data_IF_192322695890
#
_entry.id   IF_192322695890
#
_cell.length_a   1.000
_cell.length_b   1.000
_cell.length_c   1.000
_cell.angle_alpha   90.00
_cell.angle_beta   90.00
_cell.angle_gamma   90.00
#
_symmetry.space_group_name_H-M   'P 1'
#
loop_
_entity.id
_entity.type
_entity.pdbx_description
1 polymer ?
#
# COMPACT_ATOMS: atom_id res chain seq x y z
N UNK A 1 -7.18 -8.85 -7.74
CA UNK A 1 -5.84 -7.76 -6.76
C UNK A 1 -4.98 -7.37 -7.82
N UNK A 2 -4.39 -6.01 -7.38
CA UNK A 2 -3.48 -5.74 -7.84
C UNK A 2 -2.18 -4.95 -6.55
N UNK A 3 -1.44 -4.98 -6.98
CA UNK A 3 -0.72 -4.61 -5.79
C UNK A 3 0.92 -3.93 -6.40
N UNK A 4 0.33 -2.51 -6.04
CA UNK A 4 1.11 -1.38 -6.83
C UNK A 4 2.44 -1.06 -5.72
N UNK A 5 3.65 -1.01 -6.23
CA UNK A 5 4.47 -0.14 -6.29
C UNK A 5 5.57 0.93 -6.35
N UNK A 6 5.52 2.23 -6.10
CA UNK A 6 6.63 2.99 -6.80
C UNK A 6 7.31 2.52 -7.78
N UNK A 7 7.32 2.99 -8.87
CA UNK A 7 8.44 2.27 -10.02
C UNK A 7 9.76 3.25 -9.74
N UNK A 8 10.99 2.11 -10.20
CA UNK A 8 12.39 3.13 -10.14
C UNK A 8 12.71 2.39 -11.77
N UNK A 9 13.73 3.40 -12.12
CA UNK A 9 13.96 3.47 -13.34
C UNK A 9 14.87 1.54 -13.48
N UNK A 10 14.77 1.25 -14.56
CA UNK A 10 15.33 -0.65 -14.99
C UNK A 10 16.47 -0.08 -14.86
N UNK A 11 17.15 0.66 -14.56
CA UNK A 11 18.34 0.99 -14.78
C UNK A 11 19.17 0.39 -12.69
N UNK A 12 18.86 0.92 -12.31
CA UNK A 12 19.16 0.50 -10.85
C UNK A 12 18.41 -0.88 -10.74
N UNK A 13 17.39 -1.55 -11.15
CA UNK A 13 17.87 -2.79 -10.68
C UNK A 13 18.62 -3.88 -11.46
N UNK A 14 19.24 -3.34 -12.97
CA UNK A 14 20.07 -3.86 -13.02
C UNK A 14 21.62 -3.64 -12.54
N UNK A 15 21.93 -2.77 -11.81
CA UNK A 15 22.67 -2.08 -11.37
C UNK A 15 23.31 -3.35 -9.86
N UNK A 16 21.99 -3.85 -9.98
CA UNK A 16 21.90 -4.58 -8.34
C UNK A 16 20.86 -4.05 -6.94
N UNK A 17 19.92 -2.87 -7.19
CA UNK A 17 19.24 -2.17 -6.82
C UNK A 17 18.22 -3.46 -6.00
N UNK A 18 18.44 -3.73 -4.81
CA UNK A 18 17.67 -5.23 -4.01
C UNK A 18 15.82 -4.42 -4.24
N UNK A 19 15.33 -3.29 -4.65
CA UNK A 19 14.14 -2.63 -4.11
C UNK A 19 12.65 -3.59 -5.23
N UNK A 20 13.28 -4.05 -6.61
CA UNK A 20 12.23 -5.07 -7.04
C UNK A 20 12.14 -5.95 -6.14
N UNK A 21 13.11 -6.92 -5.80
CA UNK A 21 12.83 -8.04 -4.86
C UNK A 21 12.40 -8.18 -3.87
N UNK A 22 12.47 -7.20 -3.51
CA UNK A 22 11.91 -6.65 -2.06
C UNK A 22 10.39 -6.87 -2.48
N UNK A 23 9.95 -5.78 -3.16
CA UNK A 23 8.84 -5.44 -3.81
C UNK A 23 7.85 -6.88 -4.04
N UNK A 24 8.62 -7.98 -4.89
CA UNK A 24 8.15 -9.14 -5.08
C UNK A 24 8.38 -10.35 -3.96
N UNK A 25 8.99 -9.97 -2.93
CA UNK A 25 8.62 -11.00 -1.65
C UNK A 25 7.61 -10.11 -1.03
N UNK A 26 7.17 -9.23 -0.92
CA UNK A 26 6.03 -8.20 -0.31
C UNK A 26 4.83 -9.14 -1.24
N UNK A 27 4.69 -9.38 -2.40
CA UNK A 27 3.74 -9.24 -2.61
C UNK A 27 3.36 -10.98 -2.90
N UNK A 28 4.55 -11.72 -3.35
CA UNK A 28 4.34 -12.72 -2.46
C UNK A 28 4.11 -13.34 -1.16
N UNK A 29 4.36 -12.41 0.20
CA UNK A 29 3.89 -12.37 1.23
C UNK A 29 2.31 -12.12 1.23
N UNK A 30 2.29 -11.36 0.89
CA UNK A 30 1.01 -11.05 1.22
C UNK A 30 -0.03 -11.94 0.35
N UNK A 31 0.14 -12.46 -0.84
CA UNK A 31 -0.90 -13.57 -1.94
C UNK A 31 -0.88 -14.46 -0.59
N UNK A 32 0.47 -15.13 -0.16
CA UNK A 32 0.19 -16.13 0.31
C UNK A 32 -1.02 -16.04 1.75
N UNK A 33 -0.66 -14.95 2.55
CA UNK A 33 -1.29 -14.85 3.80
C UNK A 33 -2.98 -14.31 3.40
N UNK A 34 -2.98 -14.02 2.49
CA UNK A 34 -4.48 -13.76 1.61
C UNK A 34 -5.26 -14.95 1.02
N UNK A 35 -3.92 -15.72 0.86
CA UNK A 35 -4.76 -17.39 0.42
C UNK A 35 -4.90 -16.91 -0.78
N UNK A 36 -4.68 -15.89 -1.55
CA UNK A 36 -5.29 -15.80 -3.05
C UNK A 36 -4.61 -16.42 -4.54
N UNK A 37 -5.55 -16.49 -5.39
CA UNK A 37 -5.03 -17.37 -6.33
C UNK A 37 -4.02 -16.38 -6.98
N UNK A 38 -2.97 -17.19 -7.61
CA UNK A 38 -1.54 -16.63 -8.30
C UNK A 38 -2.40 -16.11 -9.94
N UNK A 39 -3.12 -16.38 -10.38
CA UNK A 39 -3.98 -16.24 -11.96
C UNK A 39 -4.54 -14.53 -11.59
N UNK A 40 -5.06 -14.12 -10.19
CA UNK A 40 -5.58 -12.90 -9.81
C UNK A 40 -5.17 -11.96 -8.94
N UNK A 41 -3.57 -12.53 -9.09
CA UNK A 41 -3.16 -11.57 -8.12
C UNK A 41 -1.62 -10.76 -8.91
N UNK A 42 -1.49 -9.30 -9.26
CA UNK A 42 -0.73 -8.82 -10.10
C UNK A 42 0.14 -7.59 -9.53
N UNK A 43 1.48 -8.34 -9.21
CA UNK A 43 2.04 -7.24 -9.05
C UNK A 43 2.63 -6.36 -9.99
N UNK A 44 2.94 -4.75 -9.28
CA UNK A 44 2.76 -4.28 -10.31
C UNK A 44 3.75 -2.50 -10.11
N UNK A 45 3.96 -1.85 -11.15
CA UNK A 45 5.10 -0.29 -10.80
C UNK A 45 4.36 0.58 -11.16
N UNK A 46 4.10 1.82 -10.56
CA UNK A 46 3.33 3.14 -10.95
C UNK A 46 4.21 4.06 -11.13
N UNK A 47 3.69 5.20 -11.11
CA UNK A 47 4.69 6.48 -10.93
C UNK A 47 5.78 6.80 -11.73
N UNK A 48 5.84 6.56 -13.05
CA UNK A 48 7.09 6.32 -13.51
C UNK A 48 6.99 7.95 -14.27
N UNK A 49 7.86 8.74 -14.69
CA UNK A 49 8.07 9.75 -15.02
C UNK A 49 9.45 9.67 -16.36
N UNK A 50 9.52 10.41 -17.26
CA UNK A 50 10.67 10.53 -18.34
C UNK A 50 10.89 9.51 -19.27
N UNK A 51 11.70 9.37 -19.76
CA UNK A 51 11.55 8.59 -21.61
C UNK A 51 12.64 7.36 -20.96
N UNK A 52 13.35 7.45 -19.93
CA UNK A 52 13.99 6.28 -19.66
C UNK A 52 13.24 4.54 -19.25
N UNK A 53 13.65 3.42 -19.67
CA UNK A 53 12.35 1.95 -19.25
C UNK A 53 12.69 2.36 -17.57
N UNK A 54 11.23 1.84 -16.56
CA UNK A 54 10.90 1.95 -15.71
C UNK A 54 10.44 0.50 -14.99
N UNK A 55 10.54 0.14 -13.96
CA UNK A 55 10.51 -1.45 -13.28
C UNK A 55 9.00 -2.05 -13.84
N UNK A 56 8.83 -3.00 -14.87
CA UNK A 56 7.71 -3.21 -15.37
C UNK A 56 6.83 -4.74 -14.11
N UNK A 57 5.36 -4.95 -14.21
CA UNK A 57 4.36 -4.25 -15.52
C UNK A 57 3.72 -3.14 -15.20
N UNK A 58 4.08 -2.29 -16.01
CA UNK A 58 3.01 -0.91 -15.25
C UNK A 58 1.69 -0.84 -14.89
N UNK A 59 1.48 -0.42 -13.60
CA UNK A 59 0.15 -0.47 -13.06
C UNK A 59 -1.13 0.22 -14.28
N UNK A 60 -1.30 0.80 -14.93
CA UNK A 60 -1.90 1.44 -15.75
C UNK A 60 -1.92 0.33 -16.52
N UNK A 61 -0.98 -0.19 -17.59
CA UNK A 61 -1.39 -0.72 -18.56
C UNK A 61 -1.95 -2.18 -18.12
N UNK A 62 -1.56 -2.93 -16.81
CA UNK A 62 -2.12 -3.91 -16.14
C UNK A 62 -3.09 -3.80 -16.02
N UNK A 63 -4.22 -2.43 -15.68
CA UNK A 63 -5.32 -2.43 -15.14
C UNK A 63 -6.20 -2.35 -16.51
N UNK A 64 -5.81 -1.25 -17.47
CA UNK A 64 -6.70 -1.44 -18.50
C UNK A 64 -6.73 -3.10 -19.31
N UNK A 65 -5.24 -3.50 -19.29
CA UNK A 65 -5.31 -4.65 -19.87
C UNK A 65 -6.15 -5.79 -19.36
N UNK A 66 -6.83 -5.92 -18.03
CA UNK A 66 -7.39 -6.44 -17.11
C UNK A 66 -9.09 -6.29 -17.39
N UNK A 67 -9.32 -5.00 -17.52
CA UNK A 67 -10.79 -4.31 -17.99
C UNK A 67 -11.25 -4.97 -19.15
N UNK A 68 -10.17 -4.58 -20.34
CA UNK A 68 -10.33 -5.20 -21.89
C UNK A 68 -10.48 -6.72 -22.14
N UNK A 69 -9.70 -7.54 -20.95
CA UNK A 69 -9.70 -8.90 -21.30
C UNK A 69 -11.15 -9.42 -20.79
N UNK A 70 -12.10 -8.55 -19.92
CA UNK A 70 -13.59 -8.74 -19.68
C UNK A 70 -13.15 -8.92 -17.80
N UNK A 71 -12.42 -8.47 -17.06
CA UNK A 71 -12.16 -8.48 -15.27
C UNK A 71 -13.15 -7.27 -15.57
N UNK A 72 -14.34 -7.09 -14.45
CA UNK A 72 -15.22 -6.65 -14.30
C UNK A 72 -15.21 -5.99 -12.77
N UNK A 73 -14.46 -6.37 -12.05
CA UNK A 73 -14.43 -6.02 -10.69
C UNK A 73 -12.57 -5.89 -10.18
N UNK A 74 -11.71 -5.20 -10.13
CA UNK A 74 -10.65 -5.04 -9.78
C UNK A 74 -10.43 -4.52 -8.55
N UNK A 75 -9.95 -5.09 -7.39
CA UNK A 75 -8.82 -4.27 -6.20
C UNK A 75 -7.79 -3.82 -6.00
N UNK A 76 -7.31 -2.71 -5.57
CA UNK A 76 -6.18 -2.35 -5.66
C UNK A 76 -5.28 -1.79 -4.43
N UNK A 77 -4.03 -2.31 -3.75
CA UNK A 77 -3.63 -1.75 -2.92
C UNK A 77 -1.87 -1.47 -3.08
N UNK A 78 -1.46 -0.62 -2.40
CA UNK A 78 -0.27 0.41 -2.93
C UNK A 78 0.59 -0.28 -1.16
N UNK A 79 1.14 -1.30 -1.02
CA UNK A 79 1.71 -1.82 0.44
C UNK A 79 3.22 -1.14 0.48
N UNK A 80 3.69 -0.52 -0.59
CA UNK A 80 5.13 0.45 -0.35
C UNK A 80 4.76 1.66 0.30
N UNK A 81 3.28 2.38 0.65
CA UNK A 81 3.03 3.30 0.75
C UNK A 81 2.70 3.23 2.52
N UNK A 82 2.70 3.84 3.45
CA UNK A 82 2.36 3.64 4.80
C UNK A 82 1.46 4.95 5.02
N UNK A 83 1.44 6.04 4.22
CA UNK A 83 0.23 6.50 4.37
C UNK A 83 -0.20 7.00 2.65
N UNK A 84 -1.21 7.54 2.79
CA UNK A 84 -1.92 8.11 1.28
C UNK A 84 -1.25 9.24 1.23
N UNK A 85 -0.80 9.64 -0.03
CA UNK A 85 -0.58 10.53 -0.58
C UNK A 85 -0.94 10.33 -2.11
N UNK A 86 -0.31 11.68 -2.39
CA UNK A 86 -0.76 12.09 -3.80
C UNK A 86 -0.83 11.03 -4.70
N UNK A 87 0.19 10.04 -5.19
CA UNK A 87 0.26 8.47 -6.06
C UNK A 87 -0.75 7.42 -5.68
N UNK A 88 -1.11 7.83 -4.19
CA UNK A 88 -2.27 6.69 -3.59
C UNK A 88 -3.31 7.33 -4.15
N UNK A 89 -3.79 8.49 -3.88
CA UNK A 89 -5.23 8.78 -3.62
C UNK A 89 -5.72 9.45 -5.30
N UNK A 90 -4.88 10.17 -5.90
CA UNK A 90 -4.45 10.89 -7.20
C UNK A 90 -4.77 9.92 -8.36
N UNK A 91 -3.23 9.34 -8.45
CA UNK A 91 -2.97 8.18 -9.68
C UNK A 91 -3.81 7.03 -9.67
N UNK A 92 -3.85 6.26 -7.67
CA UNK A 92 -4.12 5.01 -8.17
C UNK A 92 -5.99 5.11 -7.71
N UNK A 93 -6.22 6.09 -6.79
CA UNK A 93 -7.93 5.79 -6.42
C UNK A 93 -8.78 6.50 -7.58
N UNK A 94 -8.32 7.62 -8.62
CA UNK A 94 -9.10 8.34 -9.53
C UNK A 94 -8.84 8.03 -10.95
N UNK A 95 -7.19 8.63 -10.71
CA UNK A 95 -7.20 8.57 -12.26
C UNK A 95 -6.94 7.09 -13.09
N UNK A 96 -6.44 5.93 -11.75
CA UNK A 96 -6.66 4.47 -11.91
C UNK A 96 -8.38 3.91 -12.30
N UNK A 97 -8.88 4.57 -11.35
CA UNK A 97 -9.90 4.46 -11.16
C UNK A 97 -10.91 4.31 -12.87
N UNK A 98 -11.08 5.83 -13.10
CA UNK A 98 -11.86 6.26 -14.42
C UNK A 98 -11.22 5.64 -15.87
N UNK A 99 -9.58 5.78 -15.71
CA UNK A 99 -9.30 4.23 -16.62
C UNK A 99 -9.64 2.81 -16.69
N UNK A 100 -10.10 2.03 -15.64
CA UNK A 100 -10.32 1.34 -15.74
C UNK A 100 -12.08 0.77 -15.97
N UNK A 101 -13.10 1.93 -15.85
CA UNK A 101 -14.70 1.96 -16.00
C UNK A 101 -14.18 2.23 -17.61
N UNK A 102 -13.63 3.43 -18.26
CA UNK A 102 -13.63 3.65 -19.32
C UNK A 102 -13.38 2.38 -20.21
N UNK A 103 -12.41 1.50 -19.96
CA UNK A 103 -12.34 0.44 -20.50
C UNK A 103 -13.22 -0.92 -20.85
N UNK A 104 -14.48 -0.25 -19.50
CA UNK A 104 -15.44 -1.86 -19.49
C UNK A 104 -15.16 -2.31 -18.00
N UNK A 105 -14.49 -2.06 -17.18
CA UNK A 105 -14.50 -2.35 -15.67
C UNK A 105 -15.98 -1.76 -15.23
N UNK A 106 -16.30 -2.63 -14.18
CA UNK A 106 -17.47 -1.95 -13.29
C UNK A 106 -17.41 -1.31 -12.26
N UNK A 107 -16.81 -2.05 -11.22
CA UNK A 107 -16.11 -1.92 -9.96
C UNK A 107 -14.79 -1.51 -9.82
N UNK A 108 -13.69 -0.84 -9.57
CA UNK A 108 -12.90 -0.65 -8.78
C UNK A 108 -12.80 -0.06 -7.15
N UNK A 109 -11.92 -0.75 -6.60
CA UNK A 109 -11.71 -0.54 -5.23
C UNK A 109 -10.27 -0.54 -4.94
N UNK A 110 -10.02 0.96 -4.49
CA UNK A 110 -9.13 1.39 -3.61
C UNK A 110 -8.77 1.22 -2.05
N UNK A 111 -7.88 0.24 -2.12
CA UNK A 111 -7.62 -0.25 -0.09
C UNK A 111 -6.77 0.57 0.33
N UNK A 112 -7.35 1.63 1.09
CA UNK A 112 -6.64 2.88 1.77
C UNK A 112 -5.02 2.03 2.38
N UNK A 113 -4.08 2.91 2.31
CA UNK A 113 -2.87 2.58 3.30
C UNK A 113 -3.16 2.69 4.87
N UNK A 114 -2.02 1.77 5.36
CA UNK A 114 -2.37 1.92 6.69
C UNK A 114 -2.89 3.31 7.29
N UNK A 115 -1.96 4.16 7.64
CA UNK A 115 -1.92 5.47 7.53
C UNK A 115 -1.73 5.78 9.39
N UNK A 116 -2.77 6.10 9.77
CA UNK A 116 -2.56 6.50 11.53
C UNK A 116 -3.86 5.59 12.40
N UNK A 117 -4.49 4.49 11.42
CA UNK A 117 -4.55 3.71 12.11
C UNK A 117 -4.01 2.66 12.80
N UNK A 118 -4.62 2.14 14.21
CA UNK A 118 -4.39 1.85 15.20
C UNK A 118 -3.37 0.33 14.86
N UNK A 119 -3.67 -0.30 14.06
CA UNK A 119 -2.66 -1.61 13.01
C UNK A 119 -1.41 -0.87 12.40
N UNK A 120 -1.50 0.20 11.38
CA UNK A 120 -0.86 0.92 10.98
C UNK A 120 0.61 1.47 12.17
N UNK A 121 -0.05 2.08 13.06
CA UNK A 121 0.81 2.21 13.93
C UNK A 121 1.72 1.30 14.95
N UNK A 122 0.69 0.29 15.06
CA UNK A 122 1.79 -0.87 15.24
C UNK A 122 2.45 -2.00 14.37
N UNK A 123 2.62 -1.75 12.96
CA UNK A 123 3.39 -2.02 12.34
C UNK A 123 5.03 -0.99 12.53
N UNK A 124 4.46 -0.01 12.11
CA UNK A 124 5.51 1.38 12.79
C UNK A 124 6.23 1.46 14.30
N UNK A 125 5.74 0.85 14.58
CA UNK A 125 6.13 0.26 16.14
C UNK A 125 6.91 -0.66 16.28
N UNK A 126 6.32 -1.30 15.89
CA UNK A 126 7.39 -3.39 15.62
C UNK A 126 8.38 -2.30 15.53
N UNK A 127 8.29 -2.19 13.62
CA UNK A 127 9.41 -2.23 12.91
C UNK A 127 10.72 -1.21 13.65
N UNK A 128 10.41 0.19 14.19
CA UNK A 128 11.27 1.13 15.39
C UNK A 128 11.44 0.01 15.83
N UNK A 129 11.18 -0.44 16.99
CA UNK A 129 11.92 -0.95 18.19
C UNK A 129 12.55 -2.32 17.77
N UNK A 130 12.73 -3.06 16.88
CA UNK A 130 13.24 -3.97 15.99
C UNK A 130 14.64 -3.62 15.73
N UNK A 131 14.45 -2.26 14.72
CA UNK A 131 15.88 -1.64 14.84
C UNK A 131 16.43 -0.39 15.85
N UNK A 132 15.76 -0.52 17.19
CA UNK A 132 16.28 0.44 18.02
C UNK A 132 17.05 -0.84 18.90
N UNK A 133 16.83 -1.82 18.54
CA UNK A 133 17.48 -3.10 19.96
C UNK A 133 19.20 -2.41 20.05
N UNK A 134 19.59 -2.62 20.96
CA UNK A 134 21.28 -2.36 21.19
C UNK A 134 21.35 -0.61 21.16
N UNK A 135 20.41 -0.19 21.16
CA UNK A 135 20.97 1.54 21.04
C UNK A 135 19.84 2.09 22.26
N UNK A 136 18.93 1.36 22.42
CA UNK A 136 18.32 1.74 23.94
C UNK A 136 17.79 0.63 24.65
N UNK A 137 17.66 1.30 25.99
CA UNK A 137 17.38 -0.08 27.09
C UNK A 137 16.07 0.24 26.79
N UNK A 138 15.51 -1.00 25.90
CA UNK A 138 13.72 -1.07 25.98
C UNK A 138 12.95 -1.91 27.54
N UNK A 139 12.58 -1.10 28.58
CA UNK A 139 12.26 -1.59 29.81
C UNK A 139 11.00 -2.14 29.74
N UNK A 140 10.41 -3.01 30.20
CA UNK A 140 9.17 -3.54 29.99
C UNK A 140 7.53 -2.59 29.98
N UNK A 141 8.61 -1.69 30.82
CA UNK A 141 7.83 -0.19 31.10
C UNK A 141 7.56 0.52 30.26
N UNK A 142 8.68 1.01 29.44
CA UNK A 142 8.29 1.99 28.21
C UNK A 142 7.22 1.31 27.32
N UNK A 143 7.38 -0.03 26.50
CA UNK A 143 6.53 -0.64 25.57
C UNK A 143 4.92 -0.45 26.68
N UNK A 144 4.77 -0.21 27.68
CA UNK A 144 3.36 -0.41 28.05
C UNK A 144 2.81 1.24 27.91
N UNK A 145 3.79 1.71 28.30
CA UNK A 145 3.63 3.53 28.19
C UNK A 145 2.81 3.82 26.99
N UNK A 146 4.11 3.43 25.75
CA UNK A 146 3.89 3.81 24.62
C UNK A 146 2.23 3.25 23.91
N UNK A 147 1.83 2.00 24.66
CA UNK A 147 1.03 1.25 24.05
C UNK A 147 -0.20 2.04 24.48
N UNK A 148 0.17 2.59 26.21
CA UNK A 148 -1.06 3.62 26.47
C UNK A 148 -1.45 4.30 25.87
N UNK A 149 -0.22 5.19 25.29
CA UNK A 149 -0.30 6.03 24.53
C UNK A 149 -0.83 6.45 23.06
N UNK A 150 -0.71 5.37 22.78
CA UNK A 150 -1.65 4.91 21.08
C UNK A 150 -3.09 4.87 21.55
N UNK A 151 -2.97 4.11 22.36
CA UNK A 151 -4.62 3.54 22.65
C UNK A 151 -5.36 4.52 23.30
N UNK A 152 -4.84 5.67 24.19
CA UNK A 152 -6.02 6.58 24.39
C UNK A 152 -6.24 7.66 23.09
N UNK A 153 -5.26 7.56 22.72
CA UNK A 153 -4.98 8.86 21.44
C UNK A 153 -6.07 8.41 19.98
N UNK A 154 -5.83 6.95 19.89
CA UNK A 154 -6.94 6.22 18.87
C UNK A 154 -8.32 6.41 19.42
N UNK A 155 -8.81 6.00 20.78
CA UNK A 155 -10.23 6.12 22.22
C UNK A 155 -10.51 7.54 21.56
N UNK A 156 -9.47 9.02 21.86
CA UNK A 156 -10.41 10.36 21.60
C UNK A 156 -10.55 10.46 20.22
N UNK A 157 -9.78 9.71 19.15
CA UNK A 157 -10.59 9.87 17.72
C UNK A 157 -11.79 9.56 17.40
N UNK A 158 -11.87 8.21 17.97
CA UNK A 158 -13.02 7.69 17.68
C UNK A 158 -14.30 8.37 18.24
N UNK A 159 -14.43 8.99 19.95
CA UNK A 159 -15.61 9.68 19.88
C UNK A 159 -15.56 10.92 19.76
N UNK A 160 -13.96 11.55 19.14
CA UNK A 160 -14.56 12.61 18.23
C UNK A 160 -15.23 12.30 17.04
N UNK A 161 -15.38 11.27 15.90
CA UNK A 161 -16.19 10.95 15.26
C UNK A 161 -17.54 10.97 15.39
N UNK A 162 -18.37 10.40 16.57
CA UNK A 162 -19.25 10.26 16.97
C UNK A 162 -20.32 11.63 17.14
N UNK A 163 -19.80 12.61 17.15
CA UNK A 163 -20.72 13.97 17.50
C UNK A 163 -21.42 13.92 16.32
N UNK A 164 -22.57 14.09 16.89
CA UNK A 164 -23.71 14.46 15.13
C UNK A 164 -23.30 16.14 15.06
N UNK A 165 -23.79 16.14 13.62
CA UNK A 165 -23.60 17.11 12.83
C UNK A 165 -24.92 18.14 13.41
N UNK A 166 -24.40 19.59 13.95
CA UNK A 166 -25.75 20.59 14.49
C UNK A 166 -26.13 20.74 13.14
N UNK A 167 -27.29 20.74 13.43
CA UNK A 167 -28.41 21.65 12.71
C UNK A 167 -28.20 22.72 12.18
#
# INVERSE_FOLDING_TARGET
MVISFHGIPKSYFVSGDPYHCQCMKTARLLREALQWDEKHFHATFQSRFGSEPWLQPYTDKTVVKLAESGSKHVAIMAPGFVADCLETLDELDIELHEEFIEHGGETFTYIPCLNDTADGMKVIEEVAIENLRGWVEMTPSSHKAVRKAVNKTAAKKMTAKKAPARA
#
